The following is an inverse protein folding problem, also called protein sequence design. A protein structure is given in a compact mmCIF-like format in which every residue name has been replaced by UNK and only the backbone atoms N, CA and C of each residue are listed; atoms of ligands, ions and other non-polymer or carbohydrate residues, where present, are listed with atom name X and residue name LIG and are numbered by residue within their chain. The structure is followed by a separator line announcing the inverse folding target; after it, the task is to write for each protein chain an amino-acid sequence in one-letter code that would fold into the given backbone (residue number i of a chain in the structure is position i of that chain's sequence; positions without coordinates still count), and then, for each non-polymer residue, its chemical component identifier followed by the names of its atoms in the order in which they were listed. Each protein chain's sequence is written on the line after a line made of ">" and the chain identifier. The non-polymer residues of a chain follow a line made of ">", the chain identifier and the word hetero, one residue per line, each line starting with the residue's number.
data_IF_593947383527
#
_entry.id   IF_593947383527
#
_cell.length_a   1.000
_cell.length_b   1.000
_cell.length_c   1.000
_cell.angle_alpha   90.00
_cell.angle_beta   90.00
_cell.angle_gamma   90.00
#
_symmetry.space_group_name_H-M   'P 1'
#
loop_
_entity.id
_entity.type
_entity.pdbx_description
1 polymer ?
#
# COMPACT_ATOMS: atom_id res chain seq x y z
N UNK A 1 18.39 9.98 23.76
CA UNK A 1 17.63 8.58 23.34
C UNK A 1 16.17 8.90 23.15
N UNK A 2 15.21 9.05 22.69
CA UNK A 2 14.26 9.12 22.30
C UNK A 2 13.36 9.46 20.52
N UNK A 3 14.59 9.43 20.08
CA UNK A 3 14.23 9.69 18.08
C UNK A 3 13.86 8.99 17.84
N UNK A 4 14.32 7.56 17.91
CA UNK A 4 14.01 5.75 17.10
C UNK A 4 13.07 5.25 17.63
N UNK A 5 12.20 5.39 18.06
CA UNK A 5 10.73 4.96 18.01
C UNK A 5 10.02 4.90 17.22
N UNK A 6 9.87 6.01 16.75
CA UNK A 6 8.82 6.58 15.32
C UNK A 6 8.94 5.97 14.41
N UNK A 7 10.12 5.51 13.93
CA UNK A 7 10.64 5.31 12.71
C UNK A 7 10.00 3.73 11.96
N UNK A 8 10.53 2.73 13.07
CA UNK A 8 10.03 1.22 13.26
C UNK A 8 8.84 0.81 12.74
N UNK A 9 7.57 2.00 13.31
CA UNK A 9 6.38 1.88 13.18
C UNK A 9 5.58 1.80 11.45
N UNK A 10 6.36 2.57 10.86
CA UNK A 10 6.41 2.97 9.53
C UNK A 10 6.08 1.69 8.53
N UNK A 11 7.65 1.16 8.57
CA UNK A 11 8.24 0.06 8.03
C UNK A 11 7.01 -1.07 8.11
N UNK A 12 6.70 -1.29 9.55
CA UNK A 12 5.92 -2.19 9.82
C UNK A 12 4.72 -2.87 9.26
N UNK A 13 4.00 -1.15 8.56
CA UNK A 13 2.30 -1.06 8.48
C UNK A 13 2.50 -2.48 7.62
N UNK A 14 3.09 -2.27 6.50
CA UNK A 14 3.00 -3.27 5.38
C UNK A 14 3.27 -3.99 5.21
N UNK A 15 1.99 -5.43 5.30
CA UNK A 15 2.65 -6.49 5.28
C UNK A 15 3.07 -7.54 4.07
N UNK A 16 2.72 -7.46 3.36
CA UNK A 16 2.43 -7.64 1.75
C UNK A 16 1.60 -7.11 0.77
N UNK A 17 2.49 -7.10 -0.49
CA UNK A 17 1.30 -7.04 -1.60
C UNK A 17 0.26 -8.10 -1.84
N UNK A 18 -1.16 -7.38 -2.31
CA UNK A 18 -1.63 -8.66 -3.09
C UNK A 18 -1.86 -8.70 -4.20
N UNK A 19 -1.31 -9.91 -4.73
CA UNK A 19 -1.63 -10.46 -6.34
C UNK A 19 -2.87 -11.15 -6.34
N UNK A 20 -3.64 -10.49 -7.57
CA UNK A 20 -4.71 -11.74 -7.78
C UNK A 20 -5.43 -10.98 -8.71
N UNK A 21 -6.16 -11.69 -10.03
CA UNK A 21 -7.05 -11.22 -11.11
C UNK A 21 -7.37 -9.45 -10.89
N UNK A 22 -8.43 -10.16 -9.83
CA UNK A 22 -9.43 -8.36 -9.06
C UNK A 22 -7.64 -7.57 -9.03
N UNK A 23 -6.97 -7.77 -8.69
CA UNK A 23 -5.80 -6.37 -7.85
C UNK A 23 -5.01 -6.01 -9.20
N UNK A 24 -4.47 -7.05 -9.92
CA UNK A 24 -4.42 -6.93 -11.24
C UNK A 24 -5.25 -6.04 -12.80
N UNK A 25 -6.51 -6.15 -12.27
CA UNK A 25 -7.09 -5.00 -13.24
C UNK A 25 -7.26 -3.63 -12.41
N UNK A 26 -6.95 -3.53 -10.87
CA UNK A 26 -7.02 -2.72 -9.88
C UNK A 26 -5.47 -1.72 -10.84
N UNK A 27 -4.29 -2.48 -11.33
CA UNK A 27 -3.23 -1.71 -11.20
C UNK A 27 -3.17 -1.09 -12.67
N UNK A 28 -3.78 -1.72 -13.50
CA UNK A 28 -3.74 -1.45 -15.10
C UNK A 28 -5.22 -0.17 -14.91
N UNK A 29 -6.29 -0.53 -14.56
CA UNK A 29 -7.15 0.78 -15.01
C UNK A 29 -7.51 1.92 -13.65
N UNK A 30 -7.02 1.57 -12.17
CA UNK A 30 -7.16 2.45 -11.49
C UNK A 30 -6.14 3.08 -10.97
N UNK A 31 -4.72 2.49 -11.87
CA UNK A 31 -3.30 3.19 -11.00
C UNK A 31 -3.51 3.18 -9.12
N UNK A 32 -4.13 1.82 -8.82
CA UNK A 32 -4.22 1.47 -7.98
C UNK A 32 -3.57 0.14 -7.38
N UNK A 33 -2.44 0.17 -6.19
CA UNK A 33 -1.94 -0.97 -5.56
C UNK A 33 -2.16 -1.37 -4.34
N UNK A 34 -2.25 -2.42 -4.37
CA UNK A 34 -3.24 -3.33 -3.47
C UNK A 34 -2.29 -4.21 -2.37
N UNK A 35 -2.31 -3.84 -0.67
CA UNK A 35 -1.74 -4.26 0.06
C UNK A 35 -2.58 -5.27 1.33
N UNK A 36 -1.91 -5.65 1.79
CA UNK A 36 -2.04 -6.30 3.59
C UNK A 36 -1.38 -5.31 4.28
N UNK A 37 -2.37 -4.74 5.51
CA UNK A 37 -1.56 -4.25 6.41
C UNK A 37 -2.06 -4.38 7.25
N UNK A 38 -1.68 -3.76 8.32
CA UNK A 38 -1.74 -4.37 10.21
C UNK A 38 -3.02 -3.91 10.46
N UNK A 39 -3.81 -4.65 11.66
CA UNK A 39 -5.15 -4.35 11.74
C UNK A 39 -4.88 -2.67 12.73
N UNK A 40 -4.24 -2.37 13.30
CA UNK A 40 -3.92 -1.39 13.91
C UNK A 40 -3.73 0.07 13.07
N UNK A 41 -3.43 -0.02 11.98
CA UNK A 41 -2.45 0.98 10.77
C UNK A 41 -3.57 1.64 10.50
N UNK A 42 -3.78 2.72 10.76
CA UNK A 42 -4.83 4.02 10.50
C UNK A 42 -4.47 4.19 8.68
N UNK A 43 -5.60 5.09 8.32
CA UNK A 43 -5.46 5.59 6.95
C UNK A 43 -4.10 6.63 6.82
N UNK A 44 -3.82 7.59 7.37
CA UNK A 44 -3.04 8.31 7.10
C UNK A 44 -2.28 8.12 7.32
N UNK A 45 -1.15 6.55 8.00
CA UNK A 45 -0.30 6.16 7.98
C UNK A 45 0.11 5.51 7.00
N UNK A 46 -0.61 4.42 6.50
CA UNK A 46 -0.94 3.50 5.38
C UNK A 46 -0.32 4.86 4.19
N UNK A 47 -0.66 5.74 4.17
CA UNK A 47 -0.30 6.75 3.00
C UNK A 47 0.99 6.82 3.15
N UNK A 48 1.69 7.65 4.45
CA UNK A 48 2.73 7.76 4.75
C UNK A 48 4.00 6.31 4.21
N UNK A 49 3.59 5.20 5.22
CA UNK A 49 4.31 3.78 4.75
C UNK A 49 4.57 3.79 3.38
N UNK A 50 3.39 4.08 2.69
CA UNK A 50 3.40 3.80 0.99
C UNK A 50 4.43 4.83 -0.22
N UNK A 51 4.37 5.78 0.52
CA UNK A 51 5.13 7.32 0.06
C UNK A 51 6.28 6.88 0.24
N UNK A 52 6.95 6.56 1.85
CA UNK A 52 8.04 6.61 2.08
C UNK A 52 9.23 5.12 1.51
N UNK A 53 8.45 4.04 1.69
CA UNK A 53 8.44 2.56 1.08
C UNK A 53 8.61 2.56 -0.32
N UNK A 54 8.18 3.27 -1.58
CA UNK A 54 8.31 3.42 -2.72
C UNK A 54 8.24 4.48 -3.75
N UNK A 55 8.81 5.44 -2.78
CA UNK A 55 9.20 6.42 -2.91
C UNK A 55 8.13 7.13 -4.14
N UNK A 56 6.65 7.11 -3.90
CA UNK A 56 5.28 7.69 -4.49
C UNK A 56 4.84 8.24 -3.52
N UNK A 57 3.53 8.87 -4.71
CA UNK A 57 2.81 9.91 -4.13
C UNK A 57 0.92 9.30 -3.96
N UNK A 58 0.40 9.25 -2.83
CA UNK A 58 -0.44 8.40 -3.42
C UNK A 58 -1.66 9.73 -3.09
N UNK A 59 -2.69 9.39 -3.96
CA UNK A 59 -3.84 10.11 -4.20
C UNK A 59 -4.90 9.53 -3.03
N UNK A 60 -5.16 8.21 -2.76
CA UNK A 60 -6.07 8.05 -1.60
C UNK A 60 -5.92 6.40 -1.42
N UNK A 61 -6.13 6.58 -0.03
CA UNK A 61 -6.42 5.29 0.67
C UNK A 61 -7.64 4.23 0.81
N UNK A 62 -8.05 3.46 0.51
CA UNK A 62 -9.58 2.75 0.99
C UNK A 62 -9.24 1.32 1.59
N UNK A 63 -9.46 1.35 2.75
CA UNK A 63 -9.27 0.16 3.54
C UNK A 63 -10.43 -0.80 3.48
N UNK A 64 -10.75 -2.20 3.89
CA UNK A 64 -11.52 -3.75 3.94
C UNK A 64 -10.83 -4.27 4.73
N UNK A 65 -11.68 -4.42 5.91
CA UNK A 65 -11.57 -5.77 6.72
C UNK A 65 -12.31 -7.19 5.50
N UNK A 66 -11.21 -8.05 5.05
CA UNK A 66 -11.50 -9.03 4.68
C UNK A 66 -12.37 -10.33 5.27
N UNK A 67 -13.15 -11.21 4.85
CA UNK A 67 -13.67 -12.38 5.62
C UNK A 67 -13.02 -13.18 6.32
N UNK A 68 -11.58 -12.89 6.09
CA UNK A 68 -10.22 -14.02 6.49
C UNK A 68 -10.08 -13.16 8.17
N UNK A 69 -10.39 -12.42 8.38
CA UNK A 69 -10.29 -11.04 9.18
C UNK A 69 -8.45 -10.03 8.48
N UNK A 70 -8.34 -10.19 8.00
CA UNK A 70 -7.09 -9.50 6.82
C UNK A 70 -7.42 -7.80 6.73
N UNK A 71 -6.74 -7.22 7.18
CA UNK A 71 -6.96 -5.88 6.81
C UNK A 71 -6.13 -5.59 5.45
N UNK A 72 -6.79 -4.93 4.04
CA UNK A 72 -6.67 -5.35 2.97
C UNK A 72 -6.58 -3.30 2.93
N UNK A 73 -5.81 -2.94 2.17
CA UNK A 73 -5.87 -1.62 2.00
C UNK A 73 -5.56 -1.21 0.19
N UNK A 74 -6.45 -0.63 -0.18
CA UNK A 74 -6.75 -0.31 -1.51
C UNK A 74 -6.00 1.48 -1.38
N UNK A 75 -4.79 1.31 -2.44
CA UNK A 75 -3.58 2.69 -2.47
C UNK A 75 -3.79 3.48 -3.91
N UNK A 76 -4.44 4.57 -4.28
CA UNK A 76 -4.24 5.33 -5.60
C UNK A 76 -3.39 6.07 -5.44
N UNK A 77 -2.69 5.92 -6.31
CA UNK A 77 -1.22 7.28 -7.07
C UNK A 77 -2.23 7.73 -7.18
N UNK A 78 -0.62 8.85 -7.36
CA UNK A 78 -1.04 9.72 -8.23
C UNK A 78 -0.45 9.75 -9.47
N UNK A 79 -1.32 10.60 -10.84
CA UNK A 79 -1.17 9.96 -11.94
C UNK A 79 0.29 10.44 -12.21
N UNK A 80 1.05 11.29 -12.15
CA UNK A 80 2.88 11.19 -12.11
C UNK A 80 2.97 10.04 -12.11
N UNK A 81 2.86 8.85 -11.36
CA UNK A 81 3.36 7.50 -10.75
C UNK A 81 2.54 6.53 -11.74
N UNK A 82 2.81 5.33 -12.75
CA UNK A 82 3.04 4.36 -12.74
C UNK A 82 2.90 3.36 -11.59
N UNK A 83 1.89 2.70 -11.57
CA UNK A 83 1.23 1.81 -10.80
C UNK A 83 1.69 0.08 -11.65
N UNK A 84 1.74 0.02 -12.59
CA UNK A 84 2.21 -1.18 -13.56
C UNK A 84 3.91 -1.43 -13.31
N UNK A 85 4.21 -0.14 -13.52
CA UNK A 85 5.78 -0.52 -13.26
C UNK A 85 6.28 -0.27 -11.68
N UNK A 86 5.56 0.30 -10.87
CA UNK A 86 5.64 -0.09 -9.57
C UNK A 86 5.69 -1.59 -9.15
N UNK A 87 4.67 -1.93 -9.71
CA UNK A 87 3.99 -3.30 -9.60
C UNK A 87 5.31 -4.62 -10.30
N UNK A 88 5.74 -4.13 -11.74
CA UNK A 88 6.52 -4.83 -12.11
C UNK A 88 8.53 -5.07 -10.66
N UNK A 89 8.48 -3.59 -10.46
CA UNK A 89 9.58 -3.64 -9.80
C UNK A 89 9.65 -4.32 -8.40
N UNK A 90 8.60 -4.85 -7.86
CA UNK A 90 8.08 -5.48 -7.04
C UNK A 90 8.08 -6.88 -7.29
N UNK A 91 8.02 -7.10 -8.50
CA UNK A 91 7.72 -8.40 -8.77
C UNK A 91 6.38 -9.47 -8.80
N UNK A 92 5.38 -8.43 -9.03
CA UNK A 92 3.63 -8.67 -8.76
C UNK A 92 3.16 -9.24 -10.35
N UNK A 93 4.20 -8.74 -11.46
CA UNK A 93 3.88 -8.65 -12.69
C UNK A 93 5.04 -9.35 -13.43
#
# INVERSE_FOLDING_TARGET
>A
MVILLSQDRLTSIIIRPVVTEKTLNLIEQNNTLTFLVKFTATKPEIKEAVEKLYNVKVLKVNVVITPKGQKKAYVKLAPEYNAIDIATNLGMV
#
